data_IF_252527268221
#
_entry.id   IF_252527268221
#
_cell.length_a   1.000
_cell.length_b   1.000
_cell.length_c   1.000
_cell.angle_alpha   90.00
_cell.angle_beta   90.00
_cell.angle_gamma   90.00
#
_symmetry.space_group_name_H-M   'P 1'
#
loop_
_entity.id
_entity.type
_entity.pdbx_description
1 polymer ?
#
# COMPACT_ATOMS: atom_id res chain seq x y z
N UNK A 1 3.94 14.18 4.80
CA UNK A 1 4.23 14.16 6.26
C UNK A 1 5.69 13.90 6.62
N UNK A 2 5.58 14.51 7.52
CA UNK A 2 7.83 14.44 8.00
C UNK A 2 7.89 14.03 9.04
N UNK A 3 8.95 13.95 9.21
CA UNK A 3 9.71 12.96 10.07
C UNK A 3 9.12 12.90 11.70
N UNK A 4 8.51 14.19 11.86
CA UNK A 4 7.91 14.15 13.35
C UNK A 4 6.72 13.50 13.46
N UNK A 5 5.87 13.53 12.31
CA UNK A 5 4.38 12.73 12.09
C UNK A 5 4.63 11.84 11.67
N UNK A 6 5.31 10.64 11.09
CA UNK A 6 5.60 9.15 10.65
C UNK A 6 5.51 8.38 11.89
N UNK A 7 4.28 8.39 12.26
CA UNK A 7 4.11 7.59 14.19
C UNK A 7 2.58 6.46 13.50
N UNK A 8 3.30 5.79 14.15
CA UNK A 8 1.52 4.34 13.88
C UNK A 8 0.24 4.99 14.45
N UNK A 9 0.25 5.70 15.15
CA UNK A 9 -0.96 6.91 15.52
C UNK A 9 -1.31 7.28 14.65
N UNK A 10 -0.98 8.37 14.16
CA UNK A 10 -1.15 9.07 13.08
C UNK A 10 -1.04 8.27 11.75
N UNK A 11 -0.75 7.13 11.42
CA UNK A 11 -0.99 6.24 10.02
C UNK A 11 -2.26 5.70 10.29
N UNK A 12 -2.61 4.92 11.79
CA UNK A 12 -3.54 4.39 11.20
C UNK A 12 -5.26 5.55 11.48
N UNK A 13 -4.81 6.93 11.82
CA UNK A 13 -5.75 8.09 11.92
C UNK A 13 -5.49 8.53 10.82
N UNK A 14 -4.56 8.27 9.75
CA UNK A 14 -5.09 8.87 8.15
C UNK A 14 -5.53 8.08 7.34
N UNK A 15 -5.86 6.48 7.74
CA UNK A 15 -6.32 5.75 7.52
C UNK A 15 -8.13 5.70 7.30
N UNK A 16 -8.24 5.97 9.10
CA UNK A 16 -9.49 6.34 9.53
C UNK A 16 -10.08 8.21 9.06
N UNK A 17 -9.39 8.74 8.10
CA UNK A 17 -9.56 9.70 7.37
C UNK A 17 -9.83 10.87 8.62
N UNK A 18 -9.16 10.61 9.53
CA UNK A 18 -9.23 11.49 10.95
C UNK A 18 -9.57 13.27 10.80
N UNK A 19 -10.96 14.00 10.81
CA UNK A 19 -10.58 15.03 10.50
C UNK A 19 -10.02 16.14 10.98
N UNK A 20 -9.26 16.12 12.36
CA UNK A 20 -8.80 16.70 13.34
C UNK A 20 -7.20 16.90 12.86
N UNK A 21 -7.30 15.35 11.87
CA UNK A 21 -6.08 15.82 11.42
C UNK A 21 -5.58 16.66 10.09
N UNK A 22 -6.86 16.08 9.43
CA UNK A 22 -7.02 17.07 8.25
C UNK A 22 -6.63 18.40 8.58
N UNK A 23 -7.63 19.20 9.92
CA UNK A 23 -7.82 20.73 10.06
C UNK A 23 -6.47 21.37 10.50
N UNK A 24 -5.26 20.28 11.12
CA UNK A 24 -4.06 20.10 11.45
C UNK A 24 -3.07 20.22 10.07
N UNK A 25 -3.63 20.23 8.81
CA UNK A 25 -2.98 20.71 7.68
C UNK A 25 -2.79 19.07 6.98
N UNK A 26 -2.51 17.94 7.65
CA UNK A 26 -1.89 16.69 7.52
C UNK A 26 -3.28 15.86 6.67
N UNK A 27 -2.49 15.29 5.05
CA UNK A 27 -3.76 14.66 4.44
C UNK A 27 -4.39 13.40 5.14
N UNK A 28 -5.01 13.40 4.42
CA UNK A 28 -5.81 11.94 5.47
C UNK A 28 -6.39 10.92 4.43
N UNK A 29 -7.05 9.89 4.57
CA UNK A 29 -7.91 9.23 3.63
C UNK A 29 -9.30 9.35 3.55
N UNK A 30 -9.58 10.01 2.60
CA UNK A 30 -10.67 10.75 1.95
C UNK A 30 -11.91 9.59 1.32
N UNK A 31 -11.67 8.50 1.42
CA UNK A 31 -12.50 7.61 0.44
C UNK A 31 -13.84 7.19 0.84
N UNK A 32 -14.62 6.83 0.15
CA UNK A 32 -15.90 6.53 0.28
C UNK A 32 -16.01 5.00 -0.61
N UNK A 33 -17.40 4.50 -0.70
CA UNK A 33 -17.61 3.65 -0.66
C UNK A 33 -17.05 2.36 -2.41
N UNK A 34 -17.04 3.58 -3.29
CA UNK A 34 -16.97 3.89 -4.39
C UNK A 34 -15.31 3.41 -4.87
N UNK A 35 -14.56 3.65 -3.83
CA UNK A 35 -12.77 3.92 -4.05
C UNK A 35 -11.90 3.18 -3.79
N UNK A 36 -11.26 2.64 -4.73
CA UNK A 36 -10.14 1.41 -4.65
C UNK A 36 -8.87 2.10 -3.45
N UNK A 37 -8.48 1.59 -2.69
CA UNK A 37 -7.31 2.00 -1.60
C UNK A 37 -6.52 0.78 -2.13
N UNK A 38 -5.44 1.74 -2.16
CA UNK A 38 -3.90 0.99 -2.41
C UNK A 38 -2.95 1.42 -1.38
N UNK A 39 -2.76 0.44 -0.21
CA UNK A 39 -1.58 1.00 1.16
C UNK A 39 -0.45 -0.06 0.73
N UNK A 40 1.14 0.76 0.64
CA UNK A 40 2.01 0.47 0.70
C UNK A 40 3.02 0.67 1.90
N UNK A 41 3.47 -0.20 2.99
CA UNK A 41 4.16 -0.42 4.32
C UNK A 41 5.70 -0.85 3.35
N UNK A 42 6.90 -0.26 3.90
CA UNK A 42 8.05 -0.42 3.69
C UNK A 42 9.06 -0.34 4.98
N UNK A 43 9.32 -1.02 5.90
CA UNK A 43 10.76 -0.34 7.32
C UNK A 43 10.61 -2.01 7.65
N UNK A 44 10.97 -1.96 8.92
CA UNK A 44 11.52 -3.23 10.00
C UNK A 44 10.19 -3.75 10.18
N UNK A 45 10.36 -5.16 10.62
CA UNK A 45 9.03 -5.80 11.38
C UNK A 45 8.99 -6.92 12.39
N UNK A 46 8.66 -7.30 13.16
CA UNK A 46 9.02 -8.49 13.89
C UNK A 46 7.56 -9.49 13.60
N UNK A 47 7.55 -10.73 14.93
CA UNK A 47 6.51 -10.99 14.72
C UNK A 47 4.96 -10.27 15.21
N UNK A 48 3.97 -10.29 14.82
CA UNK A 48 2.79 -9.54 14.93
C UNK A 48 2.75 -7.65 15.31
N UNK A 49 4.21 -7.11 14.52
CA UNK A 49 4.71 -6.07 14.32
C UNK A 49 4.70 -5.29 13.57
N UNK A 50 5.10 -4.27 13.26
CA UNK A 50 5.21 -3.49 12.41
C UNK A 50 6.25 -2.06 13.36
N UNK A 51 7.40 -1.47 12.74
CA UNK A 51 8.27 -0.39 13.26
C UNK A 51 7.42 0.81 12.79
N UNK A 52 7.76 2.03 13.21
CA UNK A 52 7.36 3.28 12.78
C UNK A 52 9.12 4.09 13.62
N UNK A 53 9.61 5.08 12.88
CA UNK A 53 10.53 5.99 13.55
C UNK A 53 10.07 6.42 14.93
N UNK A 54 8.97 6.55 14.96
CA UNK A 54 8.09 6.93 16.45
C UNK A 54 7.34 5.45 16.75
N UNK A 55 7.55 4.66 17.65
CA UNK A 55 6.41 3.32 18.46
C UNK A 55 6.12 2.13 17.45
N UNK A 56 5.45 1.76 17.42
CA UNK A 56 5.14 0.43 16.86
C UNK A 56 3.60 0.31 16.65
N UNK A 57 3.36 -0.35 15.24
CA UNK A 57 2.64 -0.83 14.93
C UNK A 57 1.73 -2.06 15.35
N UNK A 58 1.03 -2.77 15.79
CA UNK A 58 0.50 -4.17 16.33
C UNK A 58 -0.26 -4.65 15.32
N UNK A 59 -0.25 -5.64 15.04
CA UNK A 59 -1.04 -6.27 13.97
C UNK A 59 -2.84 -6.25 14.34
N UNK A 60 -3.31 -6.00 15.78
CA UNK A 60 -4.26 -6.37 16.19
C UNK A 60 -4.89 -4.59 16.14
N UNK A 61 -3.70 -3.92 16.04
CA UNK A 61 -4.31 -2.23 15.91
C UNK A 61 -4.39 -2.20 14.40
N UNK A 62 -3.76 -2.54 13.33
CA UNK A 62 -3.86 -2.35 11.97
C UNK A 62 -4.93 -2.91 11.49
N UNK A 63 -5.30 -4.37 12.21
CA UNK A 63 -6.82 -5.15 11.39
C UNK A 63 -7.79 -4.44 12.12
N UNK A 64 -7.98 -3.71 13.45
CA UNK A 64 -9.42 -3.50 14.28
C UNK A 64 -9.24 -1.89 13.53
N UNK A 65 -8.30 -1.13 12.37
CA UNK A 65 -8.51 -0.23 11.89
C UNK A 65 -9.06 -0.82 10.40
N UNK A 66 -9.07 -1.73 10.21
CA UNK A 66 -9.74 -2.25 8.76
C UNK A 66 -10.96 -2.67 8.72
N UNK A 67 -11.12 -3.24 10.40
CA UNK A 67 -12.69 -3.74 10.09
C UNK A 67 -13.29 -2.58 10.25
N UNK A 68 -12.94 -1.72 10.68
CA UNK A 68 -13.68 -0.13 11.17
C UNK A 68 -14.09 0.44 9.84
N UNK A 69 -12.70 0.85 9.73
CA UNK A 69 -13.19 1.59 7.73
C UNK A 69 -13.68 0.57 6.80
N UNK A 70 -13.79 -0.87 6.77
CA UNK A 70 -14.95 -1.79 6.13
C UNK A 70 -16.55 -1.62 6.96
N UNK A 71 -16.85 -1.72 8.03
CA UNK A 71 -17.93 -1.52 8.73
C UNK A 71 -18.31 0.13 8.22
N UNK A 72 -18.01 1.30 8.06
CA UNK A 72 -18.02 2.36 8.18
C UNK A 72 -17.72 3.02 6.11
N UNK A 73 -17.60 1.49 5.70
CA UNK A 73 -18.07 1.73 3.89
C UNK A 73 -16.98 2.69 3.67
N UNK A 74 -15.67 2.50 3.74
CA UNK A 74 -14.58 3.58 3.74
C UNK A 74 -13.69 3.57 2.09
N UNK A 75 -14.23 2.00 1.49
CA UNK A 75 -13.81 1.82 0.53
C UNK A 75 -14.21 0.70 -0.24
N UNK A 76 -13.97 0.56 -1.58
CA UNK A 76 -15.11 -0.48 -2.25
C UNK A 76 -13.90 -1.77 -2.18
N UNK A 77 -13.01 -1.79 -2.65
CA UNK A 77 -11.82 -2.82 -2.22
C UNK A 77 -10.46 -2.07 -1.76
N UNK A 78 -9.80 -2.78 -1.10
CA UNK A 78 -8.50 -2.75 -1.28
C UNK A 78 -7.28 -3.31 -1.00
N UNK A 79 -6.03 -3.37 -1.69
CA UNK A 79 -5.12 -3.60 -1.69
C UNK A 79 -3.77 -2.96 -0.57
N UNK A 80 -3.49 -4.25 0.18
CA UNK A 80 -1.93 -3.90 1.20
C UNK A 80 -0.96 -4.95 0.88
N UNK A 81 0.37 -3.98 0.44
CA UNK A 81 1.70 -4.54 0.44
C UNK A 81 2.63 -3.82 1.51
N UNK A 82 2.83 -5.20 2.32
CA UNK A 82 3.91 -4.65 3.08
C UNK A 82 5.04 -5.88 2.89
N UNK A 83 6.38 -4.84 3.09
CA UNK A 83 7.68 -5.49 3.28
C UNK A 83 8.09 -5.03 5.22
N UNK A 84 8.38 -6.06 5.01
CA UNK A 84 9.14 -6.35 6.48
C UNK A 84 9.14 -7.91 6.75
N UNK A 85 10.67 -7.75 7.65
CA UNK A 85 10.43 -9.08 8.71
C UNK A 85 9.34 -9.70 8.83
N UNK A 86 9.01 -11.04 8.85
CA UNK A 86 7.67 -11.71 9.74
C UNK A 86 6.58 -10.61 9.18
N UNK A 87 6.49 -10.39 8.16
CA UNK A 87 5.00 -9.50 7.45
C UNK A 87 3.87 -10.54 7.49
N UNK A 88 3.92 -11.70 7.09
CA UNK A 88 2.84 -12.87 7.35
C UNK A 88 2.15 -12.65 8.47
N UNK A 89 2.52 -12.71 9.72
CA UNK A 89 1.99 -12.50 10.90
C UNK A 89 1.37 -11.25 11.00
N UNK A 90 1.29 -10.17 10.58
CA UNK A 90 0.33 -8.85 10.31
C UNK A 90 -1.16 -9.46 10.10
N UNK A 91 -1.25 -10.51 9.57
CA UNK A 91 -2.17 -10.95 8.73
C UNK A 91 -2.63 -12.66 9.12
N UNK A 92 -2.12 -13.44 9.44
CA UNK A 92 -2.30 -14.63 9.66
C UNK A 92 -3.40 -14.96 11.05
N UNK A 93 -4.31 -15.74 10.44
CA UNK A 93 -5.58 -16.17 11.42
C UNK A 93 -6.73 -14.45 11.91
N UNK A 94 -6.14 -13.24 11.32
CA UNK A 94 -6.10 -12.01 12.03
C UNK A 94 -7.34 -11.46 10.88
N UNK A 95 -6.62 -11.65 9.36
CA UNK A 95 -7.63 -11.02 8.34
C UNK A 95 -8.54 -11.77 7.62
N UNK A 96 -9.82 -11.34 8.20
CA UNK A 96 -11.08 -12.17 7.25
C UNK A 96 -11.08 -12.11 5.95
N UNK A 97 -11.49 -13.20 5.28
CA UNK A 97 -11.24 -13.09 3.77
C UNK A 97 -12.48 -12.82 3.54
N UNK A 98 -13.49 -11.60 3.97
CA UNK A 98 -14.75 -11.13 3.50
C UNK A 98 -15.20 -9.59 3.69
N UNK A 99 -14.27 -9.16 3.94
CA UNK A 99 -14.23 -7.86 4.10
C UNK A 99 -13.37 -6.67 3.07
N UNK A 100 -13.37 -7.22 1.98
CA UNK A 100 -13.16 -6.54 0.80
C UNK A 100 -11.34 -5.93 0.58
N UNK A 101 -10.21 -6.48 2.19
CA UNK A 101 -9.40 -6.25 2.11
C UNK A 101 -8.01 -7.49 1.69
N UNK A 102 -7.25 -7.26 0.39
CA UNK A 102 -6.53 -8.29 0.06
C UNK A 102 -4.80 -7.59 0.09
N UNK A 103 -4.04 -8.54 0.61
CA UNK A 103 -2.39 -8.56 1.48
C UNK A 103 -2.12 -9.40 0.82
N UNK A 104 -0.76 -8.81 0.45
CA UNK A 104 0.38 -9.10 0.22
C UNK A 104 1.73 -9.19 0.86
N UNK A 105 2.11 -9.84 1.78
CA UNK A 105 3.55 -9.81 2.42
C UNK A 105 4.67 -10.20 1.81
N UNK A 106 6.38 -9.46 1.80
CA UNK A 106 7.22 -9.64 1.55
C UNK A 106 7.78 -11.23 2.01
N UNK A 107 7.16 -11.55 3.09
CA UNK A 107 7.93 -12.75 4.16
C UNK A 107 6.43 -13.46 4.94
N UNK A 108 6.82 -14.91 4.99
CA UNK A 108 5.53 -15.43 5.57
C UNK A 108 6.25 -14.83 7.24
N UNK A 109 5.26 -15.39 8.06
CA UNK A 109 5.07 -15.30 9.34
C UNK A 109 6.20 -15.32 10.37
N UNK A 110 7.47 -16.01 10.01
CA UNK A 110 7.94 -16.72 10.51
C UNK A 110 9.46 -16.56 10.01
N UNK A 111 9.66 -15.49 9.06
CA UNK A 111 11.45 -15.59 8.31
C UNK A 111 10.82 -14.05 8.46
N UNK A 112 12.60 -13.68 7.52
CA UNK A 112 12.96 -12.51 7.46
C UNK A 112 12.48 -12.01 5.94
N UNK A 113 12.28 -10.97 5.89
CA UNK A 113 12.56 -10.43 4.41
C UNK A 113 14.13 -9.50 4.20
N UNK A 114 14.36 -9.42 2.90
CA UNK A 114 15.71 -9.22 3.10
C UNK A 114 15.64 -7.63 2.05
N UNK A 115 16.58 -7.00 2.40
CA UNK A 115 17.16 -6.39 1.44
C UNK A 115 18.24 -6.40 0.09
N UNK A 116 18.00 -5.52 -0.99
CA UNK A 116 18.63 -5.69 -2.41
C UNK A 116 19.48 -4.58 -2.70
N UNK A 117 20.54 -4.91 -3.98
CA UNK A 117 21.40 -4.04 -3.78
C UNK A 117 22.16 -3.39 -2.73
N UNK A 118 23.31 -4.30 -2.26
CA UNK A 118 23.71 -3.76 -1.31
C UNK A 118 25.40 -4.07 -1.24
N UNK A 119 25.68 -4.62 -2.82
CA UNK A 119 26.89 -4.16 -2.66
C UNK A 119 27.98 -3.67 -3.60
N UNK A 120 27.31 -2.57 -3.36
CA UNK A 120 28.02 -0.97 -4.19
C UNK A 120 29.21 -0.39 -3.15
N UNK A 121 29.90 -0.59 -3.65
CA UNK A 121 31.55 -0.23 -2.86
C UNK A 121 31.45 1.10 -2.41
N UNK A 122 31.06 1.99 -3.15
CA UNK A 122 30.84 3.36 -2.81
C UNK A 122 29.71 3.94 -1.67
N UNK A 123 28.47 2.96 -1.56
CA UNK A 123 27.20 3.36 -0.73
C UNK A 123 27.36 1.85 0.53
N UNK A 124 27.37 2.32 1.29
CA UNK A 124 27.76 1.61 2.47
C UNK A 124 26.04 0.81 3.12
N UNK A 125 25.24 1.23 2.05
CA UNK A 125 23.54 0.96 3.06
C UNK A 125 23.28 0.13 1.39
N UNK A 126 22.15 -0.87 1.83
CA UNK A 126 21.46 -1.22 0.44
C UNK A 126 20.53 -0.33 -0.33
N UNK A 127 20.10 -0.50 -1.48
CA UNK A 127 19.76 0.68 -1.85
C UNK A 127 18.09 0.25 -2.48
N UNK A 128 17.50 -0.45 -1.74
CA UNK A 128 16.20 -1.37 -2.17
C UNK A 128 16.07 -2.71 -1.11
N UNK A 129 14.60 -2.93 -1.07
CA UNK A 129 13.83 -3.90 -0.46
C UNK A 129 13.68 -5.03 -1.14
N UNK A 130 13.88 -6.35 -1.39
CA UNK A 130 13.79 -7.32 -2.39
C UNK A 130 12.56 -7.80 -3.00
N UNK A 131 11.43 -7.69 -1.98
CA UNK A 131 9.88 -7.68 -2.28
C UNK A 131 9.21 -6.70 -2.95
N UNK A 132 9.84 -5.45 -2.51
CA UNK A 132 9.59 -3.97 -3.08
C UNK A 132 10.23 -3.99 -4.37
N UNK A 133 11.13 -3.90 -4.76
CA UNK A 133 11.96 -4.10 -5.63
C UNK A 133 11.46 -4.76 -6.49
N UNK A 134 11.03 -6.50 -6.83
CA UNK A 134 10.42 -7.29 -7.46
C UNK A 134 8.98 -6.83 -7.94
N UNK A 135 8.05 -6.27 -6.73
CA UNK A 135 6.50 -5.42 -7.26
C UNK A 135 6.82 -4.57 -8.12
N UNK A 136 7.47 -3.22 -8.05
CA UNK A 136 7.81 -2.08 -8.29
C UNK A 136 8.10 -2.30 -9.80
N UNK A 137 9.23 -3.17 -9.87
CA UNK A 137 9.78 -3.04 -11.42
C UNK A 137 8.91 -3.99 -12.38
N UNK A 138 8.01 -5.09 -11.80
CA UNK A 138 7.09 -5.97 -12.53
C UNK A 138 5.79 -4.55 -12.89
N UNK A 139 5.50 -3.51 -12.36
CA UNK A 139 4.49 -2.70 -12.40
C UNK A 139 5.10 -1.48 -13.41
N UNK A 140 6.40 -1.29 -13.38
CA UNK A 140 7.22 -0.65 -14.38
C UNK A 140 6.92 -1.24 -15.58
N UNK A 141 7.30 -2.41 -15.29
CA UNK A 141 7.90 -3.41 -17.06
C UNK A 141 6.90 -3.25 -17.66
N UNK A 142 5.27 -3.50 -17.09
CA UNK A 142 4.03 -3.41 -17.85
C UNK A 142 3.39 -2.65 -17.57
N UNK A 143 3.94 -1.13 -17.19
CA UNK A 143 2.78 -0.11 -16.98
C UNK A 143 1.61 0.43 -18.21
N UNK A 144 2.14 -0.12 -19.51
CA UNK A 144 1.05 -0.24 -20.79
C UNK A 144 0.42 -1.15 -20.83
N UNK A 145 0.30 -1.79 -19.72
CA UNK A 145 -1.04 -3.22 -19.63
C UNK A 145 -1.82 -3.18 -18.60
N UNK A 146 -1.36 -2.16 -17.39
CA UNK A 146 -1.56 -2.47 -15.86
C UNK A 146 -3.01 -2.58 -16.09
N UNK A 147 -4.06 -1.71 -16.94
CA UNK A 147 -5.78 -2.21 -17.08
C UNK A 147 -5.83 -3.54 -17.50
N UNK A 148 -5.06 -4.52 -17.95
CA UNK A 148 -5.26 -5.54 -18.73
C UNK A 148 -4.08 -6.96 -17.87
N UNK A 149 -3.98 -6.60 -16.92
CA UNK A 149 -3.18 -7.76 -16.08
C UNK A 149 -4.07 -7.55 -14.52
N UNK A 150 -4.11 -8.66 -13.80
CA UNK A 150 -4.92 -8.60 -13.19
C UNK A 150 -3.60 -8.32 -11.22
N UNK A 151 -4.02 -8.16 -10.66
CA UNK A 151 -3.16 -8.24 -9.20
C UNK A 151 -2.35 -9.83 -9.11
N UNK A 152 -3.50 -10.61 -9.25
CA UNK A 152 -2.85 -11.90 -9.31
C UNK A 152 -1.64 -12.10 -9.56
N UNK A 153 -1.50 -11.91 -11.42
CA UNK A 153 -0.38 -11.92 -12.24
C UNK A 153 0.88 -11.62 -11.87
N UNK A 154 0.51 -10.19 -11.04
CA UNK A 154 1.68 -9.46 -10.56
C UNK A 154 2.35 -10.10 -9.41
N UNK A 155 1.36 -10.84 -8.46
CA UNK A 155 1.90 -11.66 -7.49
C UNK A 155 2.31 -12.77 -7.58
N UNK A 156 1.63 -13.44 -8.81
CA UNK A 156 2.76 -15.34 -9.33
C UNK A 156 4.04 -13.93 -10.20
N UNK A 157 4.26 -13.30 -10.69
CA UNK A 157 5.77 -12.85 -11.00
C UNK A 157 6.22 -12.75 -9.58
N UNK A 158 6.03 -11.77 -8.96
CA UNK A 158 6.68 -11.55 -7.69
C UNK A 158 7.40 -12.37 -6.79
N UNK A 159 6.59 -13.49 -6.36
CA UNK A 159 6.42 -14.76 -5.38
C UNK A 159 7.56 -15.52 -6.08
N UNK A 160 7.99 -15.66 -7.23
CA UNK A 160 8.98 -16.60 -7.78
C UNK A 160 10.47 -15.73 -7.70
N UNK A 161 10.05 -14.67 -8.00
CA UNK A 161 11.27 -13.39 -8.16
C UNK A 161 11.83 -13.11 -6.73
N UNK A 162 11.25 -13.06 -5.54
CA UNK A 162 11.78 -13.00 -4.39
C UNK A 162 12.40 -14.06 -4.06
N UNK A 163 13.38 -13.85 -3.41
CA UNK A 163 14.62 -15.19 -3.31
C UNK A 163 14.55 -15.26 -1.75
N UNK A 164 14.98 -14.65 -1.50
CA UNK A 164 15.02 -14.02 0.28
C UNK A 164 13.78 -15.28 0.80
N UNK A 165 12.95 -15.02 0.79
CA UNK A 165 11.59 -14.93 1.58
C UNK A 165 10.45 -15.46 0.89
N UNK A 166 9.70 -15.90 1.33
CA UNK A 166 8.15 -16.63 0.61
C UNK A 166 7.20 -15.07 0.64
N UNK A 167 7.07 -14.71 -0.37
CA UNK A 167 5.76 -14.07 -0.48
C UNK A 167 4.43 -14.41 -0.35
N UNK A 168 3.61 -14.10 0.75
CA UNK A 168 2.78 -14.87 0.82
C UNK A 168 1.00 -14.03 0.96
N UNK A 169 -0.06 -14.04 0.64
CA UNK A 169 -0.91 -13.27 0.16
C UNK A 169 -2.62 -13.63 1.91
N UNK A 170 -2.65 -12.66 2.03
CA UNK A 170 -4.37 -12.99 2.80
C UNK A 170 -5.45 -12.12 2.82
N UNK A 171 -6.51 -12.42 3.11
CA UNK A 171 -7.84 -11.81 2.94
C UNK A 171 -8.67 -12.17 1.73
N UNK A 172 -9.51 -11.26 1.11
CA UNK A 172 -10.37 -11.80 0.20
C UNK A 172 -9.55 -11.72 -1.04
N UNK A 173 -9.09 -13.14 -1.37
CA UNK A 173 -8.47 -13.13 -2.54
C UNK A 173 -9.63 -13.17 -3.82
N UNK A 174 -10.38 -12.83 -3.78
CA UNK A 174 -11.17 -12.44 -5.41
C UNK A 174 -11.06 -10.70 -5.44
N UNK A 175 -10.36 -10.10 -4.91
CA UNK A 175 -9.71 -9.14 -5.05
C UNK A 175 -8.53 -8.76 -6.08
N UNK A 176 -7.47 -9.88 -5.87
CA UNK A 176 -6.44 -10.54 -6.68
C UNK A 176 -6.96 -10.48 -8.35
N UNK A 177 -8.28 -10.80 -8.89
CA UNK A 177 -8.40 -10.77 -9.81
C UNK A 177 -8.90 -9.49 -10.55
N UNK A 178 -8.34 -8.29 -9.79
CA UNK A 178 -9.02 -7.09 -10.27
C UNK A 178 -7.60 -6.36 -10.92
N UNK A 179 -7.99 -5.59 -12.17
CA UNK A 179 -6.48 -5.24 -12.93
C UNK A 179 -5.46 -4.61 -11.70
N UNK A 180 -4.24 -4.56 -12.11
CA UNK A 180 -3.11 -3.68 -11.29
C UNK A 180 -3.61 -2.01 -11.70
N UNK A 181 -4.09 -1.56 -12.73
CA UNK A 181 -4.12 -0.19 -12.94
C UNK A 181 -5.34 0.40 -12.15
N UNK A 182 -6.15 -0.43 -11.65
CA UNK A 182 -6.91 -0.14 -10.20
C UNK A 182 -6.85 0.18 -8.87
N UNK A 183 -5.65 -0.07 -9.20
CA UNK A 183 -4.95 0.04 -7.25
C UNK A 183 -3.19 1.15 -7.58
N UNK A 184 -2.79 0.84 -8.99
CA UNK A 184 -1.20 1.20 -8.92
C UNK A 184 -1.18 2.37 -10.46
N UNK A 185 -2.31 2.58 -11.13
CA UNK A 185 -2.27 2.99 -12.82
C UNK A 185 -2.49 4.78 -12.04
N UNK A 186 -2.61 5.78 -13.30
CA UNK A 186 -3.04 6.68 -13.37
C UNK A 186 -4.44 6.69 -13.53
N UNK A 187 -5.64 7.20 -13.06
CA UNK A 187 -7.21 7.11 -13.70
C UNK A 187 -6.87 7.83 -14.94
N UNK A 188 -6.50 8.54 -15.58
CA UNK A 188 -6.24 9.66 -16.61
C UNK A 188 -5.57 9.15 -17.91
N UNK A 189 -6.89 8.42 -18.46
CA UNK A 189 -6.81 8.35 -19.80
C UNK A 189 -7.07 9.38 -20.61
N UNK A 190 -6.54 10.92 -20.17
CA UNK A 190 -6.66 12.03 -20.66
C UNK A 190 -5.46 12.53 -19.88
N UNK A 191 -3.84 12.70 -20.32
CA UNK A 191 -3.14 13.97 -20.13
C UNK A 191 -3.23 14.11 -19.02
N UNK A 192 -2.66 13.48 -17.87
CA UNK A 192 -1.41 14.04 -16.94
C UNK A 192 -0.31 13.38 -16.87
N UNK A 193 1.01 14.21 -16.69
CA UNK A 193 2.22 13.33 -17.00
C UNK A 193 2.48 12.66 -15.49
N UNK A 194 3.35 11.21 -15.48
CA UNK A 194 3.55 10.59 -14.67
C UNK A 194 4.23 10.78 -13.39
N UNK A 195 4.42 10.39 -12.41
CA UNK A 195 5.30 10.88 -11.31
C UNK A 195 6.73 11.91 -11.47
N UNK A 196 6.87 13.08 -11.67
CA UNK A 196 8.17 13.95 -11.97
C UNK A 196 8.14 13.66 -9.79
N UNK A 197 9.66 12.67 -9.31
CA UNK A 197 10.61 12.75 -8.90
C UNK A 197 11.10 14.29 -8.86
N UNK A 198 10.30 15.22 -8.17
CA UNK A 198 11.46 16.08 -7.65
C UNK A 198 12.79 15.85 -7.09
N UNK A 199 13.10 16.11 -7.74
CA UNK A 199 14.74 16.91 -7.04
C UNK A 199 15.13 17.14 -5.88
N UNK A 200 15.00 16.47 -4.90
CA UNK A 200 15.65 16.92 -3.61
C UNK A 200 17.17 16.37 -3.13
N UNK A 201 18.06 16.94 -3.28
CA UNK A 201 19.04 16.99 -3.12
C UNK A 201 19.18 16.98 -1.07
N UNK A 202 18.84 15.36 -0.60
CA UNK A 202 19.06 15.47 0.77
C UNK A 202 19.82 14.01 0.94
N UNK A 203 20.26 13.50 1.56
CA UNK A 203 20.43 12.07 2.13
C UNK A 203 20.05 11.64 3.40
N UNK A 204 18.83 11.31 3.81
CA UNK A 204 18.81 10.50 4.83
C UNK A 204 18.30 8.71 4.34
N UNK A 205 19.21 8.17 4.95
CA UNK A 205 18.38 6.66 4.99
C UNK A 205 17.78 6.57 5.89
N UNK A 206 16.45 6.88 5.72
CA UNK A 206 15.57 6.13 6.34
C UNK A 206 13.87 6.47 5.87
N UNK A 207 13.73 6.08 4.86
CA UNK A 207 12.41 6.51 3.87
C UNK A 207 11.53 5.87 3.70
N UNK A 208 9.99 6.02 4.90
CA UNK A 208 9.30 5.78 4.90
C UNK A 208 8.07 6.41 3.81
N UNK A 209 8.00 5.34 3.05
CA UNK A 209 7.17 5.77 1.90
C UNK A 209 5.58 5.23 2.16
N UNK A 210 4.63 6.27 2.58
CA UNK A 210 3.71 6.21 2.43
C UNK A 210 2.68 6.64 1.66
N UNK A 211 2.28 5.80 0.24
CA UNK A 211 2.27 6.53 -0.76
C UNK A 211 0.53 5.60 -0.32
N UNK A 212 -0.46 6.70 -0.37
CA UNK A 212 -1.45 6.82 -0.39
C UNK A 212 -2.29 6.81 -1.20
N UNK A 213 -2.68 6.41 -2.67
CA UNK A 213 -3.93 6.86 -3.60
C UNK A 213 -4.93 6.36 -3.31
N UNK A 214 -5.56 7.79 -3.19
CA UNK A 214 -7.12 7.63 -3.23
C UNK A 214 -7.54 8.53 -4.95
N UNK A 215 -8.34 7.18 -5.26
CA UNK A 215 -9.05 7.30 -6.85
C UNK A 215 -10.50 8.07 -6.82
N UNK A 216 -10.98 9.03 -6.84
CA UNK A 216 -12.30 9.78 -6.92
C UNK A 216 -12.22 9.35 -8.13
N UNK A 217 -14.26 8.60 -8.51
CA UNK A 217 -14.54 8.45 -9.65
C UNK A 217 -15.72 9.76 -9.39
N UNK A 218 -15.56 10.47 -10.39
CA UNK A 218 -16.58 11.59 -10.36
C UNK A 218 -17.13 11.07 -11.73
N UNK A 219 -18.59 10.51 -10.67
CA UNK A 219 -19.79 10.28 -11.62
C UNK A 219 -20.46 11.85 -12.20
N UNK A 220 -20.55 12.46 -13.57
CA UNK A 220 -21.17 13.47 -13.95
C UNK A 220 -23.02 13.10 -13.39
N UNK A 221 -23.97 12.98 -12.22
CA UNK A 221 -25.01 13.39 -12.74
C UNK A 221 -25.25 14.31 -13.88
N UNK A 222 -26.71 13.36 -14.74
CA UNK A 222 -26.92 14.04 -15.46
C UNK A 222 -28.24 14.97 -15.08
N UNK A 223 -27.90 16.21 -14.77
CA UNK A 223 -29.11 17.14 -14.30
C UNK A 223 -30.53 16.62 -15.16
N UNK A 224 -31.50 16.02 -15.03
CA UNK A 224 -32.93 16.49 -15.56
C UNK A 224 -33.32 17.90 -15.90
N UNK A 225 -33.06 18.15 -17.05
CA UNK A 225 -34.15 19.46 -16.88
C UNK A 225 -35.54 19.40 -17.16
N UNK A 226 -36.63 19.69 -16.37
CA UNK A 226 -37.77 19.75 -16.78
C UNK A 226 -38.08 21.08 -16.47
N UNK A 227 -38.68 21.43 -17.59
CA UNK A 227 -39.66 23.03 -18.23
C UNK A 227 -40.46 23.52 -16.51
N UNK A 228 -40.38 25.03 -17.13
CA UNK A 228 -40.96 26.02 -17.36
C UNK A 228 -40.86 26.66 -18.55
#
# INVERSE_FOLDING_TARGET
>A
FNSQNVTADIFLRVLEGDRKLKESGLKVLESGPEDNVFIYYSDHGAPNLLTFPKGLLYAKQLNKTLANMYREKRFKKMVIYIEACHSGSMFRWILPHNVNVWAVTAANPTELSWATFCEDPAITTCLSDEFSYQWMNDTEKYRGQLFNRSMLDQYLNVKPAVKGSHVMEYGDIKISFLPVGEFQGNSTHVGSSGFNGDSVNQVMCTSIWIAIKTYTIITKSSASVFNK
#
